data_IF_147628426655
#
_entry.id   IF_147628426655
#
_cell.length_a   1.000
_cell.length_b   1.000
_cell.length_c   1.000
_cell.angle_alpha   90.00
_cell.angle_beta   90.00
_cell.angle_gamma   90.00
#
_symmetry.space_group_name_H-M   'P 1'
#
loop_
_entity.id
_entity.type
_entity.pdbx_description
1 polymer ?
#
# COMPACT_ATOMS: atom_id res chain seq x y z
N UNK A 1 -7.64 7.45 -18.29
CA UNK A 1 -6.71 6.02 -17.32
C UNK A 1 -7.34 5.65 -16.37
N UNK A 2 -6.88 4.09 -16.26
CA UNK A 2 -7.51 3.40 -14.94
C UNK A 2 -6.56 3.36 -13.94
N UNK A 3 -6.99 4.10 -12.74
CA UNK A 3 -5.80 3.89 -11.79
C UNK A 3 -6.72 2.82 -10.42
N UNK A 4 -5.49 2.18 -10.20
CA UNK A 4 -6.06 0.91 -9.04
C UNK A 4 -4.95 1.38 -7.68
N UNK A 5 -5.30 1.38 -6.38
CA UNK A 5 -4.69 1.59 -5.59
C UNK A 5 -4.84 0.16 -4.63
N UNK A 6 -4.26 -0.94 -4.90
CA UNK A 6 -4.25 -2.47 -4.22
C UNK A 6 -3.18 -2.27 -3.07
N UNK A 7 -4.26 -2.57 -1.56
CA UNK A 7 -3.26 -2.59 -0.44
C UNK A 7 -3.50 -3.94 0.15
N UNK A 8 -2.41 -4.21 1.39
CA UNK A 8 -2.72 -5.00 2.60
C UNK A 8 -2.57 -3.77 3.57
N UNK A 9 -3.67 -4.26 4.45
CA UNK A 9 -3.71 -3.89 5.99
C UNK A 9 -3.83 -4.95 7.07
N UNK A 10 -3.54 -5.03 8.10
CA UNK A 10 -3.34 -5.91 9.27
C UNK A 10 -4.64 -5.18 10.48
N UNK A 11 -4.56 -3.76 10.97
CA UNK A 11 -5.12 -3.13 11.44
C UNK A 11 -5.43 -1.69 11.43
N UNK A 12 -6.03 -1.36 9.88
CA UNK A 12 -6.40 -0.15 9.23
C UNK A 12 -5.55 1.15 9.32
N UNK A 13 -4.11 1.11 9.26
CA UNK A 13 -2.91 2.15 8.71
C UNK A 13 -2.98 2.30 7.33
N UNK A 14 -2.04 1.04 6.83
CA UNK A 14 -2.29 0.72 5.35
C UNK A 14 -3.40 1.53 4.27
N UNK A 15 -4.81 1.09 5.04
CA UNK A 15 -6.20 1.33 4.41
C UNK A 15 -6.19 2.76 4.60
N UNK A 16 -5.86 3.60 5.68
CA UNK A 16 -6.07 4.85 5.57
C UNK A 16 -5.38 5.72 5.05
N UNK A 17 -3.77 5.43 4.66
CA UNK A 17 -2.84 5.85 3.69
C UNK A 17 -3.33 5.43 2.29
N UNK A 18 -3.59 4.47 1.91
CA UNK A 18 -4.29 3.75 0.75
C UNK A 18 -5.28 4.71 -0.12
N UNK A 19 -6.25 5.42 1.07
CA UNK A 19 -7.47 5.95 0.81
C UNK A 19 -6.90 7.76 0.73
N UNK A 20 -6.11 8.03 1.57
CA UNK A 20 -5.89 9.30 1.05
C UNK A 20 -5.13 9.31 -0.52
N UNK A 21 -3.84 8.14 -0.97
CA UNK A 21 -3.62 8.29 -1.91
C UNK A 21 -4.43 8.34 -2.54
N UNK A 22 -5.94 7.70 -3.10
CA UNK A 22 -6.68 7.95 -3.76
C UNK A 22 -7.20 9.53 -3.87
N UNK A 23 -7.55 10.00 -2.33
CA UNK A 23 -7.96 11.54 -2.68
C UNK A 23 -7.16 12.41 -3.11
N UNK A 24 -5.59 12.12 -3.38
CA UNK A 24 -5.01 12.80 -4.39
C UNK A 24 -4.98 12.59 -5.21
N UNK A 25 -5.20 11.45 -5.58
CA UNK A 25 -5.59 11.41 -7.15
C UNK A 25 -6.61 11.51 -8.00
N UNK A 26 -7.88 12.41 -7.00
CA UNK A 26 -9.07 12.33 -7.87
C UNK A 26 -8.70 13.53 -8.08
N UNK A 27 -8.30 14.62 -8.87
CA UNK A 27 -8.30 15.36 -8.95
C UNK A 27 -7.88 15.32 -10.91
N UNK A 28 -7.38 14.08 -10.65
CA UNK A 28 -6.85 13.53 -12.26
C UNK A 28 -7.46 12.71 -12.55
N UNK A 29 -7.96 11.26 -11.71
CA UNK A 29 -9.61 10.40 -12.58
C UNK A 29 -9.51 10.24 -11.06
N UNK A 30 -10.81 9.54 -11.02
CA UNK A 30 -11.22 8.58 -9.85
C UNK A 30 -10.49 7.57 -9.42
N UNK A 31 -9.66 6.51 -8.26
CA UNK A 31 -8.97 5.76 -8.68
C UNK A 31 -9.81 4.72 -7.63
N UNK A 32 -9.87 3.40 -8.01
CA UNK A 32 -10.46 1.99 -7.16
C UNK A 32 -9.42 1.47 -6.17
N UNK A 33 -10.14 1.27 -5.01
CA UNK A 33 -9.30 1.23 -3.87
C UNK A 33 -9.73 -0.13 -3.38
N UNK A 34 -8.88 -0.86 -3.49
CA UNK A 34 -9.15 -2.81 -3.02
C UNK A 34 -8.15 -2.98 -1.93
N UNK A 35 -8.73 -4.02 -0.97
CA UNK A 35 -7.56 -4.80 -0.40
C UNK A 35 -7.19 -5.89 -1.06
N UNK A 36 -6.20 -6.80 -0.85
CA UNK A 36 -5.59 -7.89 -2.03
C UNK A 36 -6.12 -9.02 -1.95
N UNK A 37 -7.53 -9.29 -0.54
CA UNK A 37 -8.12 -10.42 -0.54
C UNK A 37 -9.25 -9.88 -0.62
N UNK A 38 -10.03 -8.71 -1.84
CA UNK A 38 -11.10 -8.58 -1.98
C UNK A 38 -11.18 -9.65 -3.13
N UNK A 39 -12.56 -9.84 -3.75
CA UNK A 39 -12.74 -10.87 -5.29
C UNK A 39 -12.43 -10.38 -6.09
N UNK A 40 -12.54 -8.84 -6.37
CA UNK A 40 -12.21 -8.10 -7.51
C UNK A 40 -10.84 -7.32 -7.35
N UNK A 41 -9.55 -7.55 -6.76
CA UNK A 41 -8.65 -6.82 -6.89
C UNK A 41 -7.46 -6.82 -7.89
N UNK A 42 -7.58 -8.47 -7.84
CA UNK A 42 -6.54 -9.07 -8.76
C UNK A 42 -7.37 -8.94 -10.44
N UNK A 43 -8.58 -8.44 -10.74
CA UNK A 43 -9.00 -8.14 -12.29
C UNK A 43 -9.01 -6.64 -11.96
N UNK A 44 -9.53 -5.87 -11.03
CA UNK A 44 -8.76 -4.30 -11.33
C UNK A 44 -7.39 -4.11 -11.42
N UNK A 45 -6.55 -4.61 -10.64
CA UNK A 45 -5.35 -4.49 -10.76
C UNK A 45 -4.58 -4.41 -12.42
N UNK A 46 -4.88 -6.28 -12.81
CA UNK A 46 -4.76 -6.39 -14.19
C UNK A 46 -5.27 -5.49 -15.50
N UNK A 47 -6.72 -4.79 -15.16
CA UNK A 47 -7.16 -3.97 -16.24
C UNK A 47 -6.60 -2.44 -15.63
N UNK A 48 -5.76 -2.01 -14.79
CA UNK A 48 -5.47 -0.61 -14.65
C UNK A 48 -4.42 -0.27 -15.48
N UNK A 49 -4.08 1.19 -16.07
CA UNK A 49 -3.07 1.82 -16.62
C UNK A 49 -2.17 2.15 -15.67
N UNK A 50 -2.22 2.51 -13.95
CA UNK A 50 -1.28 2.74 -13.00
C UNK A 50 -1.90 1.69 -12.20
N UNK A 51 -1.11 1.41 -11.62
CA UNK A 51 -1.21 0.34 -10.29
C UNK A 51 -0.07 1.00 -9.58
N UNK A 52 -1.19 0.68 -8.30
CA UNK A 52 -0.41 1.75 -7.06
C UNK A 52 -0.42 0.45 -5.77
N UNK A 53 0.34 -0.01 -5.36
CA UNK A 53 0.13 -0.83 -4.73
C UNK A 53 1.16 -0.76 -2.81
N UNK A 54 0.80 -1.33 -2.02
CA UNK A 54 1.17 -0.70 -0.31
C UNK A 54 1.14 -2.14 0.37
N UNK A 55 2.07 -2.42 1.46
CA UNK A 55 1.58 -3.05 2.67
C UNK A 55 1.88 -3.03 3.56
N UNK A 56 2.11 -3.11 5.05
CA UNK A 56 2.52 -3.25 5.82
C UNK A 56 4.24 -3.26 6.20
N UNK A 57 4.48 -2.85 6.68
CA UNK A 57 6.52 -3.64 6.50
C UNK A 57 5.99 -4.55 8.21
N UNK A 58 6.84 -5.24 7.80
CA UNK A 58 6.69 -6.53 8.62
C UNK A 58 8.31 -6.92 8.70
N UNK A 59 9.01 -7.29 9.54
CA UNK A 59 10.38 -7.51 9.61
C UNK A 59 11.36 -7.39 8.53
N UNK A 60 11.80 -6.12 8.43
CA UNK A 60 12.49 -6.05 7.12
C UNK A 60 11.97 -5.58 5.78
N UNK A 61 10.87 -6.16 5.64
CA UNK A 61 9.94 -5.94 4.44
C UNK A 61 8.47 -6.11 4.33
N UNK A 62 7.92 -6.52 3.08
CA UNK A 62 6.73 -7.22 3.36
C UNK A 62 6.50 -8.27 3.88
N UNK A 63 5.00 -8.31 4.21
CA UNK A 63 4.68 -9.35 5.27
C UNK A 63 4.67 -10.86 4.74
N UNK A 64 4.61 -11.78 5.46
CA UNK A 64 5.09 -13.14 5.08
C UNK A 64 3.78 -13.70 5.67
N UNK A 65 2.77 -15.38 5.42
CA UNK A 65 2.42 -15.55 6.86
C UNK A 65 2.04 -15.70 8.02
N UNK A 66 3.40 -16.46 8.36
CA UNK A 66 4.14 -16.11 9.87
C UNK A 66 3.90 -15.05 10.64
N UNK A 67 4.42 -13.76 9.77
CA UNK A 67 4.34 -12.28 10.36
C UNK A 67 2.92 -12.11 10.36
N UNK A 68 1.61 -12.39 9.34
CA UNK A 68 0.49 -11.71 9.57
C UNK A 68 0.15 -12.57 11.01
N UNK A 69 0.11 -14.16 11.26
CA UNK A 69 -0.34 -14.89 11.98
C UNK A 69 0.16 -14.25 13.71
N UNK A 70 1.81 -13.74 13.67
CA UNK A 70 2.30 -12.92 14.61
C UNK A 70 1.80 -11.89 15.37
N UNK A 71 0.78 -11.09 14.18
CA UNK A 71 0.35 -9.52 14.21
C UNK A 71 -1.30 -9.94 14.53
N UNK A 72 -1.68 -10.96 14.18
CA UNK A 72 -2.73 -11.23 14.77
C UNK A 72 -2.92 -11.43 15.97
N UNK A 73 -1.64 -12.16 16.80
CA UNK A 73 -1.91 -12.37 18.33
C UNK A 73 -2.26 -10.96 19.12
N UNK A 74 -1.64 -10.13 18.21
CA UNK A 74 -1.43 -8.50 18.90
C UNK A 74 -2.77 -7.98 19.60
N UNK A 75 -4.12 -8.43 18.91
CA UNK A 75 -4.93 -8.01 18.90
C UNK A 75 -5.34 -8.34 20.64
N UNK A 76 -4.71 -9.76 21.14
CA UNK A 76 -5.13 -10.19 22.54
C UNK A 76 -4.19 -9.38 23.58
N UNK A 77 -3.15 -8.50 22.80
CA UNK A 77 -2.76 -7.60 23.63
C UNK A 77 -3.58 -6.60 24.10
N UNK A 78 -4.16 -6.14 25.29
CA UNK A 78 -4.61 -4.76 25.43
C UNK A 78 -3.46 -3.75 25.76
N UNK A 79 -2.34 -4.14 25.72
CA UNK A 79 -0.96 -3.00 25.56
C UNK A 79 -1.11 -2.59 24.16
N UNK A 80 -0.82 -3.57 22.77
CA UNK A 80 -0.74 -3.03 21.88
C UNK A 80 -2.40 -2.00 21.37
N UNK A 81 -3.25 -1.87 21.73
CA UNK A 81 -4.47 -1.18 21.35
C UNK A 81 -4.71 -1.44 19.66
N UNK A 82 -4.88 -2.49 19.43
CA UNK A 82 -5.63 -2.92 17.85
C UNK A 82 -6.32 -3.38 17.68
N UNK A 83 -7.08 -3.38 16.30
CA UNK A 83 -8.01 -3.73 16.10
C UNK A 83 -7.63 -4.54 14.72
N UNK A 84 -8.22 -5.96 14.64
CA UNK A 84 -7.67 -5.96 13.48
C UNK A 84 -8.95 -6.21 12.01
N UNK A 85 -8.29 -5.76 11.27
CA UNK A 85 -9.55 -5.11 9.39
C UNK A 85 -10.01 -6.18 9.50
N UNK A 86 -11.52 -6.83 8.83
CA UNK A 86 -12.56 -7.47 8.53
C UNK A 86 -11.87 -8.77 7.45
N UNK A 87 -10.94 -8.34 6.83
CA UNK A 87 -10.40 -9.42 5.92
C UNK A 87 -9.09 -9.75 5.99
N UNK A 88 -8.76 -9.43 7.65
CA UNK A 88 -7.03 -10.06 8.12
C UNK A 88 -7.24 -10.89 9.04
N UNK A 89 -6.52 -11.99 9.07
CA UNK A 89 -5.11 -12.16 8.70
C UNK A 89 -5.89 -12.85 7.05
N UNK A 90 -5.19 -12.24 5.66
CA UNK A 90 -5.69 -13.17 4.43
C UNK A 90 -3.98 -13.09 3.62
N UNK A 91 -4.42 -13.24 2.52
CA UNK A 91 -2.91 -13.57 1.81
C UNK A 91 -2.21 -11.85 1.98
N UNK A 92 -1.19 -11.50 1.72
CA UNK A 92 -0.50 -10.00 1.51
C UNK A 92 -0.01 -10.02 0.30
N UNK A 93 0.48 -8.84 -0.08
CA UNK A 93 0.92 -7.74 -1.02
C UNK A 93 1.60 -9.21 -1.30
N UNK A 94 2.95 -9.53 -1.20
CA UNK A 94 3.68 -10.40 -1.65
C UNK A 94 3.26 -11.67 -2.13
N UNK A 95 2.17 -12.62 -1.82
CA UNK A 95 1.44 -13.88 -2.53
C UNK A 95 0.44 -13.52 -3.30
N UNK A 96 -0.21 -12.14 -3.28
CA UNK A 96 -1.11 -11.18 -4.14
C UNK A 96 -0.61 -10.65 -5.26
N UNK A 97 0.55 -10.44 -5.50
CA UNK A 97 1.27 -9.92 -6.30
C UNK A 97 1.97 -11.00 -7.54
N UNK A 98 2.08 -12.55 -6.59
CA UNK A 98 2.50 -13.55 -7.23
C UNK A 98 1.27 -14.30 -8.33
N UNK A 99 0.48 -13.67 -8.10
CA UNK A 99 -0.99 -14.67 -8.98
C UNK A 99 -1.58 -13.56 -9.94
N UNK A 100 -0.47 -12.11 -10.14
CA UNK A 100 -1.19 -11.60 -11.31
C UNK A 100 -0.18 -11.46 -12.45
N UNK A 101 -1.54 -11.90 -13.46
CA UNK A 101 -1.28 -12.78 -15.12
C UNK A 101 -0.46 -11.38 -15.43
N UNK A 102 -1.07 -10.29 -15.55
CA UNK A 102 -0.43 -9.05 -16.34
C UNK A 102 -0.55 -8.14 -15.21
N UNK A 103 0.57 -7.05 -15.30
CA UNK A 103 0.88 -5.95 -14.40
C UNK A 103 1.04 -4.50 -15.54
N UNK A 104 0.17 -3.36 -14.63
CA UNK A 104 0.38 -2.67 -15.89
C UNK A 104 1.28 -1.46 -15.88
N UNK A 105 1.30 -0.98 -17.16
CA UNK A 105 2.12 -0.42 -17.85
C UNK A 105 3.18 0.66 -16.54
N UNK A 106 1.94 1.41 -15.78
CA UNK A 106 2.90 2.12 -14.62
C UNK A 106 2.20 1.91 -13.13
N UNK A 107 3.37 1.76 -12.53
CA UNK A 107 3.31 1.33 -11.26
C UNK A 107 4.02 2.14 -9.83
N UNK A 108 3.51 2.43 -8.74
CA UNK A 108 3.83 3.40 -7.49
C UNK A 108 3.88 2.78 -6.48
N UNK A 109 4.97 2.39 -5.49
CA UNK A 109 4.72 1.61 -3.64
C UNK A 109 4.71 2.68 -3.21
N UNK A 110 4.00 1.81 -2.04
CA UNK A 110 3.97 2.79 -0.91
C UNK A 110 4.07 1.60 0.64
N UNK A 111 4.40 1.28 1.88
CA UNK A 111 4.49 0.69 3.22
C UNK A 111 3.36 2.17 4.09
N UNK A 112 3.19 1.45 5.11
CA UNK A 112 3.44 1.80 6.20
C UNK A 112 4.49 1.07 7.28
N UNK A 113 5.18 1.61 8.16
CA UNK A 113 6.37 1.21 8.86
C UNK A 113 6.44 1.85 10.44
N UNK A 114 6.74 1.13 11.42
CA UNK A 114 7.09 2.19 12.78
C UNK A 114 8.12 2.68 12.64
N UNK A 115 7.94 3.89 13.13
CA UNK A 115 9.37 5.13 13.20
C UNK A 115 10.46 4.26 14.21
N UNK A 116 10.83 3.89 13.22
CA UNK A 116 12.79 3.30 13.82
C UNK A 116 13.35 3.42 12.48
N UNK A 117 14.64 3.85 12.39
CA UNK A 117 15.48 3.94 11.51
C UNK A 117 15.52 2.55 10.67
N UNK A 118 14.99 3.13 9.13
CA UNK A 118 14.92 2.34 8.05
C UNK A 118 15.58 0.71 8.06
N UNK A 119 17.39 1.07 8.24
CA UNK A 119 18.22 -0.29 8.43
C UNK A 119 17.59 -1.33 9.35
N UNK A 120 16.45 -0.61 10.50
CA UNK A 120 15.89 -1.70 11.58
C UNK A 120 14.63 -1.92 11.14
N UNK A 121 13.82 -1.16 11.00
CA UNK A 121 12.28 -1.41 10.68
C UNK A 121 12.48 -2.37 9.23
N UNK A 122 13.43 -2.47 8.47
CA UNK A 122 12.96 -2.09 6.65
C UNK A 122 12.26 -1.32 6.19
N UNK A 123 11.17 -1.81 4.98
CA UNK A 123 10.72 -0.80 4.68
C UNK A 123 10.24 -2.18 3.33
N UNK A 124 8.78 -2.34 3.34
CA UNK A 124 7.95 -3.26 2.41
C UNK A 124 8.29 -2.44 0.93
N UNK A 125 7.82 -0.74 1.07
CA UNK A 125 7.26 -0.69 -0.31
C UNK A 125 8.86 -0.91 -1.23
N UNK A 126 10.02 -0.63 -1.00
CA UNK A 126 10.99 -0.77 -2.27
C UNK A 126 11.04 -2.49 -2.79
N UNK A 127 10.80 -3.49 -1.73
CA UNK A 127 10.90 -4.51 -2.55
C UNK A 127 9.28 -4.62 -3.28
N UNK A 128 8.23 -4.08 -2.64
CA UNK A 128 7.00 -4.11 -3.70
C UNK A 128 7.29 -3.41 -5.48
N UNK A 129 8.10 -2.08 -5.09
CA UNK A 129 8.62 -1.55 -6.22
C UNK A 129 9.20 -2.41 -7.33
N UNK A 130 10.04 -3.04 -6.53
CA UNK A 130 11.28 -4.04 -7.05
C UNK A 130 10.28 -5.45 -8.04
N UNK A 131 9.44 -5.91 -7.56
CA UNK A 131 8.80 -6.65 -7.58
C UNK A 131 8.04 -6.58 -9.24
N UNK A 132 7.07 -5.08 -8.93
CA UNK A 132 6.38 -4.78 -10.33
C UNK A 132 7.46 -4.26 -11.16
N UNK A 133 8.75 -3.79 -11.16
CA UNK A 133 9.64 -3.33 -11.98
C UNK A 133 10.34 -4.77 -12.76
N UNK A 134 10.35 -5.54 -12.12
CA UNK A 134 10.75 -6.74 -12.70
C UNK A 134 10.10 -7.90 -13.43
N UNK A 135 8.16 -7.64 -13.34
CA UNK A 135 7.85 -7.89 -14.44
C UNK A 135 6.96 -7.32 -15.44
N UNK A 136 7.98 -6.03 -15.59
CA UNK A 136 7.61 -4.83 -16.87
C UNK A 136 7.05 -3.68 -15.90
N UNK A 137 6.46 -3.45 -15.12
CA UNK A 137 6.25 -2.02 -15.32
C UNK A 137 7.58 -1.08 -14.88
N UNK A 138 6.63 0.58 -15.03
CA UNK A 138 7.57 1.30 -14.83
C UNK A 138 6.96 2.44 -13.59
N UNK A 139 8.06 2.33 -12.73
CA UNK A 139 7.56 3.51 -11.59
C UNK A 139 7.33 4.70 -11.90
N UNK A 140 6.22 5.26 -11.83
CA UNK A 140 6.21 6.75 -11.84
C UNK A 140 7.20 7.59 -11.03
N UNK A 141 7.23 7.00 -9.97
CA UNK A 141 7.74 8.15 -8.96
C UNK A 141 8.29 7.04 -7.98
N UNK A 142 10.08 7.61 -7.33
CA UNK A 142 10.68 6.35 -5.98
C UNK A 142 9.10 5.88 -5.15
N UNK A 143 9.27 4.66 -4.43
CA UNK A 143 8.77 4.29 -3.29
C UNK A 143 8.44 5.03 -2.07
N UNK A 144 7.12 5.10 -1.65
CA UNK A 144 7.27 6.26 -0.31
C UNK A 144 7.52 5.40 1.16
N UNK A 145 6.95 5.64 2.04
CA UNK A 145 7.05 5.27 3.33
C UNK A 145 6.50 6.13 4.31
N UNK A 146 5.52 5.53 4.99
CA UNK A 146 4.15 6.38 5.94
C UNK A 146 4.54 5.81 7.32
N UNK A 147 4.56 6.68 8.30
CA UNK A 147 5.54 6.38 9.86
C UNK A 147 4.26 6.56 10.90
N UNK A 148 4.11 5.01 11.57
CA UNK A 148 3.61 4.97 12.61
C UNK A 148 4.33 5.63 13.71
N UNK A 149 3.07 6.42 14.97
CA UNK A 149 3.42 6.38 15.89
C UNK A 149 3.25 5.57 16.82
N UNK A 150 3.66 5.70 18.29
CA UNK A 150 4.17 4.77 19.26
C UNK A 150 3.11 4.01 19.56
N UNK A 151 1.86 4.78 19.79
CA UNK A 151 0.47 4.05 19.83
C UNK A 151 -0.13 3.00 18.99
N UNK A 152 0.82 3.23 17.87
CA UNK A 152 0.30 2.18 16.60
C UNK A 152 -0.81 2.43 15.71
N UNK A 153 -0.96 3.96 16.10
CA UNK A 153 -1.68 5.01 15.01
C UNK A 153 -0.64 5.68 14.00
N UNK A 154 -1.38 6.03 12.96
CA UNK A 154 -0.46 7.33 12.27
C UNK A 154 0.02 8.54 12.52
N UNK A 155 1.76 8.76 12.34
CA UNK A 155 2.35 9.99 13.16
C UNK A 155 1.44 11.19 12.17
N UNK A 156 1.40 12.15 12.92
CA UNK A 156 0.94 13.31 12.83
C UNK A 156 1.10 13.93 11.34
N UNK A 157 0.05 14.40 10.37
CA UNK A 157 0.29 14.79 8.95
C UNK A 157 0.77 13.69 7.89
N UNK A 158 1.05 12.40 8.33
CA UNK A 158 1.15 11.30 7.39
C UNK A 158 0.50 11.11 6.18
N UNK A 159 -1.03 11.27 6.79
CA UNK A 159 -2.36 11.14 5.48
C UNK A 159 -2.38 12.76 4.75
N UNK A 160 -2.01 13.73 5.04
CA UNK A 160 -2.10 14.94 4.56
C UNK A 160 -0.53 14.59 3.29
N UNK A 161 0.50 14.25 4.02
CA UNK A 161 1.60 13.52 3.05
C UNK A 161 1.46 12.30 2.43
N UNK A 162 0.83 11.33 2.76
CA UNK A 162 -0.22 10.17 1.55
C UNK A 162 -0.87 10.89 0.61
N UNK A 163 -1.59 12.36 0.79
CA UNK A 163 -2.61 12.97 0.25
C UNK A 163 -1.88 13.57 -1.17
N UNK A 164 -0.99 14.00 -0.41
CA UNK A 164 0.09 14.71 -1.64
C UNK A 164 0.90 14.43 -2.36
N UNK A 165 1.68 13.09 -2.13
CA UNK A 165 2.08 12.25 -2.40
C UNK A 165 1.52 11.49 -3.83
N UNK A 166 0.01 10.89 -3.40
CA UNK A 166 -1.22 10.80 -4.58
C UNK A 166 -1.16 11.49 -5.47
N UNK A 167 -0.97 13.34 -5.32
CA UNK A 167 -1.50 13.91 -6.22
C UNK A 167 -0.51 14.32 -7.54
N UNK A 168 0.87 13.96 -6.58
CA UNK A 168 2.19 13.62 -7.77
C UNK A 168 2.49 12.67 -8.31
N UNK A 169 1.97 11.13 -7.75
CA UNK A 169 1.96 10.31 -9.18
C UNK A 169 1.04 10.27 -9.75
N UNK A 170 -0.13 11.18 -9.29
CA UNK A 170 -0.77 11.91 -10.41
C UNK A 170 -0.14 12.46 -11.92
N UNK A 171 0.87 13.31 -11.29
CA UNK A 171 1.72 14.40 -12.49
C UNK A 171 2.42 13.59 -12.70
N UNK A 172 3.40 12.72 -12.78
CA UNK A 172 4.27 12.15 -12.98
C UNK A 172 3.92 10.93 -13.55
N UNK A 173 2.43 10.01 -13.42
CA UNK A 173 1.61 9.36 -14.46
C UNK A 173 1.60 10.49 -15.70
N UNK A 174 1.87 11.74 -15.94
CA UNK A 174 1.38 12.17 -16.91
C UNK A 174 -0.28 12.97 -17.33
N UNK A 175 -1.07 12.56 -16.21
CA UNK A 175 -1.90 12.65 -16.08
C UNK A 175 -2.51 14.40 -16.21
N UNK A 176 -3.70 14.41 -16.81
CA UNK A 176 -3.94 16.27 -16.80
C UNK A 176 -5.21 16.42 -15.27
N UNK A 177 -5.29 17.50 -14.55
CA UNK A 177 -5.89 17.69 -13.70
C UNK A 177 -6.94 17.73 -14.40
N UNK A 178 -8.24 17.54 -13.83
CA UNK A 178 -10.13 17.88 -14.33
C UNK A 178 -10.53 19.04 -13.75
N UNK A 179 -10.39 20.14 -14.36
CA UNK A 179 -10.99 21.35 -13.72
C UNK A 179 -12.89 20.78 -13.16
#
# INVERSE_FOLDING_TARGET
MSIVVVFESMFGNTRQVALSIAEGLAPYAPAVVLNVNESGARAAAEGADLLIVGGPTHVHGMSRPKSREGARDWEKDAAKNVTLEPLAPGIGVREWMGTLEKIPALCAAFDTRVNMARIVSGAASGPIERALVKHGSRNVLPAASFVLAKDGGLEEGELARARAWGASVGEAAGLVARD
#
